data_IF_525887637615
#
_entry.id   IF_525887637615
#
_cell.length_a   1.000
_cell.length_b   1.000
_cell.length_c   1.000
_cell.angle_alpha   90.00
_cell.angle_beta   90.00
_cell.angle_gamma   90.00
#
_symmetry.space_group_name_H-M   'P 1'
#
loop_
_entity.id
_entity.type
_entity.pdbx_description
1 polymer ?
#
# COMPACT_ATOMS: atom_id res chain seq x y z
N UNK A 1 31.24 -11.83 -40.57
CA UNK A 1 30.25 -10.44 -41.10
C UNK A 1 28.70 -11.46 -39.55
N UNK A 2 29.27 -11.96 -38.59
CA UNK A 2 27.99 -12.45 -37.82
C UNK A 2 27.93 -11.98 -36.31
N UNK A 3 28.38 -10.79 -36.06
CA UNK A 3 28.56 -10.39 -34.16
C UNK A 3 27.64 -9.58 -33.79
N UNK A 4 26.67 -9.69 -34.12
CA UNK A 4 25.50 -8.41 -33.29
C UNK A 4 24.20 -9.26 -33.28
N UNK A 5 23.83 -9.84 -32.51
CA UNK A 5 22.66 -10.00 -32.17
C UNK A 5 21.80 -10.61 -30.71
N UNK A 6 23.22 -9.74 -29.17
CA UNK A 6 22.59 -10.29 -28.10
C UNK A 6 21.98 -8.99 -27.95
N UNK A 7 20.43 -9.22 -28.16
CA UNK A 7 19.69 -8.21 -27.64
C UNK A 7 18.72 -8.40 -26.33
N UNK A 8 19.12 -8.04 -25.23
CA UNK A 8 18.41 -8.22 -24.13
C UNK A 8 17.06 -9.16 -23.83
N UNK A 9 17.47 -10.26 -23.95
CA UNK A 9 15.99 -11.20 -23.42
C UNK A 9 15.61 -10.70 -22.11
N UNK A 10 14.76 -9.38 -22.35
CA UNK A 10 14.08 -9.46 -20.74
C UNK A 10 13.39 -10.91 -20.69
N UNK A 11 13.66 -11.27 -19.45
CA UNK A 11 13.15 -12.30 -18.63
C UNK A 11 11.73 -11.87 -18.67
N UNK A 12 10.44 -12.99 -19.44
CA UNK A 12 9.43 -12.61 -18.95
C UNK A 12 8.59 -12.77 -17.78
N UNK A 13 7.99 -11.82 -17.32
CA UNK A 13 7.63 -12.05 -15.82
C UNK A 13 6.29 -13.81 -15.88
N UNK A 14 7.01 -14.02 -15.12
CA UNK A 14 6.09 -15.46 -15.19
C UNK A 14 4.52 -15.20 -14.37
N UNK A 15 3.63 -16.05 -14.52
CA UNK A 15 2.20 -16.04 -13.95
C UNK A 15 2.76 -16.44 -11.90
N UNK A 16 3.60 -16.79 -11.79
CA UNK A 16 4.24 -17.36 -10.55
C UNK A 16 4.77 -16.48 -10.32
N UNK A 17 5.80 -15.32 -10.84
CA UNK A 17 6.14 -14.10 -10.13
C UNK A 17 4.91 -13.00 -9.60
N UNK A 18 3.94 -12.98 -11.02
CA UNK A 18 2.76 -12.02 -10.46
C UNK A 18 2.39 -12.56 -9.35
N UNK A 19 2.06 -13.55 -9.00
CA UNK A 19 1.11 -14.13 -7.78
C UNK A 19 2.58 -14.23 -6.25
N UNK A 20 3.63 -14.48 -6.88
CA UNK A 20 4.75 -14.16 -6.18
C UNK A 20 4.70 -12.93 -5.82
N UNK A 21 4.57 -11.33 -6.38
CA UNK A 21 5.05 -10.22 -6.10
C UNK A 21 3.42 -9.73 -5.19
N UNK A 22 2.30 -10.50 -5.65
CA UNK A 22 1.15 -9.65 -4.41
C UNK A 22 1.02 -10.41 -3.26
N UNK A 23 1.50 -11.83 -3.31
CA UNK A 23 1.33 -12.15 -1.90
C UNK A 23 2.70 -11.46 -0.91
N UNK A 24 4.00 -10.98 -1.75
CA UNK A 24 5.15 -10.59 -1.01
C UNK A 24 4.18 -9.31 -0.39
N UNK A 25 3.98 -8.24 -1.12
CA UNK A 25 3.40 -7.13 -0.89
C UNK A 25 2.22 -6.91 0.20
N UNK A 26 1.54 -8.07 -0.17
CA UNK A 26 0.30 -8.18 0.72
C UNK A 26 0.77 -8.53 2.25
N UNK A 27 1.63 -9.44 2.44
CA UNK A 27 2.45 -10.05 3.52
C UNK A 27 3.48 -8.29 4.42
N UNK A 28 3.92 -8.12 3.65
CA UNK A 28 4.93 -7.29 3.81
C UNK A 28 3.76 -5.35 4.70
N UNK A 29 2.55 -5.62 3.64
CA UNK A 29 2.25 -4.39 4.45
C UNK A 29 0.82 -4.96 5.69
N UNK A 30 0.42 -5.97 5.34
CA UNK A 30 -0.15 -6.63 6.75
C UNK A 30 0.90 -6.81 7.78
N UNK A 31 2.19 -7.41 8.02
CA UNK A 31 3.01 -7.55 9.04
C UNK A 31 3.16 -6.18 9.88
N UNK A 32 3.76 -5.09 8.59
CA UNK A 32 3.81 -3.64 9.18
C UNK A 32 2.31 -2.73 10.07
N UNK A 33 1.79 -3.00 9.52
CA UNK A 33 0.19 -2.60 10.83
C UNK A 33 0.34 -3.79 11.57
N UNK A 34 0.31 -4.97 11.59
CA UNK A 34 0.35 -5.44 13.07
C UNK A 34 1.34 -5.40 13.53
N UNK A 35 2.40 -5.17 13.47
CA UNK A 35 3.57 -5.05 14.46
C UNK A 35 3.34 -3.55 14.72
N UNK A 36 2.58 -2.33 14.53
CA UNK A 36 2.38 -1.14 15.23
C UNK A 36 1.05 -1.45 16.11
N UNK A 37 -0.32 -2.26 15.90
CA UNK A 37 -1.06 -2.58 16.52
C UNK A 37 -0.79 -3.54 17.30
N UNK A 38 -0.01 -3.85 17.69
CA UNK A 38 0.76 -4.49 18.61
C UNK A 38 1.60 -3.89 19.42
N UNK A 39 1.72 -2.88 19.00
CA UNK A 39 2.86 -2.30 19.80
C UNK A 39 1.99 -0.96 20.63
N UNK A 40 1.11 -0.79 19.68
CA UNK A 40 0.13 0.25 20.37
C UNK A 40 -0.46 -0.55 21.62
N UNK A 41 -0.91 -2.29 21.92
CA UNK A 41 -1.51 -2.82 22.67
C UNK A 41 -0.46 -3.24 23.75
N UNK A 42 0.77 -2.90 23.57
CA UNK A 42 1.89 -3.27 24.92
C UNK A 42 2.31 -1.77 25.17
N UNK A 43 1.53 -0.74 25.00
CA UNK A 43 1.82 0.69 25.38
C UNK A 43 0.62 1.04 26.08
N UNK A 44 -0.39 -0.28 25.97
CA UNK A 44 -1.76 0.24 26.90
C UNK A 44 -2.82 1.01 25.74
N UNK A 45 -2.39 1.59 24.60
CA UNK A 45 -3.04 2.64 23.94
C UNK A 45 -4.03 1.95 23.18
N UNK A 46 -4.07 0.25 23.19
CA UNK A 46 -5.01 0.13 22.41
C UNK A 46 -5.47 -1.82 22.71
N UNK A 47 -6.95 -2.20 22.64
CA UNK A 47 -7.00 -3.46 23.15
C UNK A 47 -8.24 -4.29 21.87
N UNK A 48 -7.34 -4.95 22.05
CA UNK A 48 -7.93 -5.80 20.56
C UNK A 48 -8.66 -7.18 21.43
N UNK A 49 -9.81 -7.42 20.63
CA UNK A 49 -10.86 -8.08 20.95
C UNK A 49 -11.30 -9.26 19.63
N UNK A 50 -11.59 -10.39 19.40
CA UNK A 50 -12.05 -11.18 18.86
C UNK A 50 -13.58 -10.95 18.94
N UNK A 51 -14.81 -10.84 18.21
CA UNK A 51 -15.79 -11.34 17.79
C UNK A 51 -16.28 -12.14 17.51
N UNK A 52 -15.39 -13.63 16.80
CA UNK A 52 -15.62 -14.59 16.29
C UNK A 52 -16.36 -14.29 14.92
N UNK A 53 -16.36 -15.59 14.33
CA UNK A 53 -17.27 -15.26 12.71
C UNK A 53 -18.43 -16.42 13.04
N UNK A 54 -18.89 -15.96 13.22
CA UNK A 54 -20.76 -16.96 13.19
C UNK A 54 -20.72 -16.85 11.88
N UNK A 55 -20.88 -16.30 10.82
CA UNK A 55 -20.77 -16.50 9.44
C UNK A 55 -19.44 -16.20 8.65
N UNK A 56 -19.06 -16.93 7.71
CA UNK A 56 -17.95 -16.60 7.46
C UNK A 56 -18.18 -16.05 5.86
N UNK A 57 -19.39 -16.02 5.44
CA UNK A 57 -19.93 -15.02 4.06
C UNK A 57 -20.09 -14.06 4.45
N UNK A 58 -20.24 -13.57 5.59
CA UNK A 58 -20.05 -11.79 6.22
C UNK A 58 -18.27 -11.02 5.74
N UNK A 59 -18.07 -12.25 5.81
CA UNK A 59 -16.22 -12.03 5.77
C UNK A 59 -16.06 -11.52 4.01
N UNK A 60 -16.69 -11.91 2.97
CA UNK A 60 -16.56 -12.23 1.18
C UNK A 60 -16.84 -10.60 1.04
N UNK A 61 -17.63 -9.39 1.34
CA UNK A 61 -17.77 -8.14 0.81
C UNK A 61 -16.42 -7.51 1.42
N UNK A 62 -15.96 -7.42 2.75
CA UNK A 62 -15.05 -6.49 2.97
C UNK A 62 -13.52 -7.03 2.32
N UNK A 63 -13.22 -8.40 2.05
CA UNK A 63 -12.30 -9.02 1.59
C UNK A 63 -11.97 -8.87 -0.44
N UNK A 64 -13.58 -8.98 -0.72
CA UNK A 64 -13.74 -7.95 -2.54
C UNK A 64 -13.38 -7.07 -2.69
N UNK A 65 -13.99 -5.81 -1.37
CA UNK A 65 -13.99 -4.29 -1.49
C UNK A 65 -12.31 -4.10 -1.49
N UNK A 66 -11.84 -4.69 -0.63
CA UNK A 66 -10.38 -4.71 -0.57
C UNK A 66 -9.39 -5.09 -1.84
N UNK A 67 -9.74 -6.00 -2.21
CA UNK A 67 -9.30 -6.66 -3.74
C UNK A 67 -9.73 -5.77 -4.47
N UNK A 68 -10.93 -4.92 -4.95
CA UNK A 68 -11.20 -3.99 -5.88
C UNK A 68 -10.66 -2.96 -5.71
N UNK A 69 -10.63 -2.25 -4.60
CA UNK A 69 -9.95 -0.73 -4.09
C UNK A 69 -8.28 -0.53 -4.29
N UNK A 70 -7.85 -2.00 -3.97
CA UNK A 70 -6.47 -1.78 -4.24
C UNK A 70 -5.79 -2.05 -5.84
N UNK A 71 -6.66 -2.95 -6.68
CA UNK A 71 -6.88 -3.37 -7.87
C UNK A 71 -7.35 -1.77 -8.62
N UNK A 72 -8.10 -1.40 -9.27
CA UNK A 72 -8.67 -0.49 -9.71
C UNK A 72 -7.47 0.69 -9.25
N UNK A 73 -7.82 1.35 -8.10
CA UNK A 73 -6.66 2.22 -7.62
C UNK A 73 -5.31 2.35 -8.32
N UNK A 74 -4.43 1.05 -8.21
CA UNK A 74 -3.52 0.72 -9.07
C UNK A 74 -2.80 0.88 -9.97
N UNK A 75 -4.17 0.41 -11.19
CA UNK A 75 -4.46 0.45 -12.18
C UNK A 75 -4.72 2.13 -13.24
N UNK A 76 -5.38 2.67 -12.25
CA UNK A 76 -5.47 3.94 -12.23
C UNK A 76 -4.15 4.87 -11.94
N UNK A 77 -3.97 4.46 -11.14
CA UNK A 77 -2.51 5.72 -10.61
C UNK A 77 -1.51 5.36 -10.86
N UNK A 78 -0.90 3.62 -11.32
CA UNK A 78 0.21 3.43 -11.75
C UNK A 78 0.22 3.29 -13.11
N UNK A 79 -0.57 2.40 -13.39
CA UNK A 79 -0.46 1.81 -15.11
C UNK A 79 -0.98 3.03 -15.97
N UNK A 80 -1.97 3.69 -15.61
CA UNK A 80 -2.57 4.88 -16.41
C UNK A 80 -1.49 6.11 -16.21
N UNK A 81 -1.81 6.70 -14.78
CA UNK A 81 -1.68 7.76 -14.76
C UNK A 81 -0.49 8.13 -14.63
N UNK A 82 0.51 7.30 -13.86
CA UNK A 82 2.07 7.78 -13.68
C UNK A 82 2.77 7.27 -14.74
N UNK A 83 2.40 6.33 -15.23
CA UNK A 83 3.30 5.67 -17.17
C UNK A 83 2.91 7.55 -18.02
N UNK A 84 1.65 7.67 -17.44
CA UNK A 84 1.74 9.37 -18.83
C UNK A 84 2.57 10.19 -18.11
N UNK A 85 2.99 10.37 -16.96
CA UNK A 85 3.73 11.51 -16.45
C UNK A 85 5.10 11.01 -16.58
N UNK A 86 5.76 10.00 -16.40
CA UNK A 86 6.82 9.39 -16.56
C UNK A 86 7.26 10.10 -18.39
N UNK A 87 6.49 9.87 -19.08
CA UNK A 87 6.55 9.73 -20.58
C UNK A 87 6.49 11.22 -20.87
N UNK A 88 5.53 11.84 -20.21
CA UNK A 88 5.84 13.47 -19.75
C UNK A 88 6.59 14.56 -19.42
N UNK A 89 6.94 14.14 -18.52
CA UNK A 89 8.25 14.70 -17.44
C UNK A 89 9.35 14.56 -17.57
N UNK A 90 9.81 12.76 -18.53
CA UNK A 90 11.17 12.34 -18.19
C UNK A 90 11.90 12.13 -17.42
N UNK A 91 11.32 12.54 -15.96
CA UNK A 91 11.87 12.59 -14.68
C UNK A 91 10.98 11.47 -13.97
N UNK A 92 11.75 10.44 -13.81
CA UNK A 92 10.60 9.25 -12.85
C UNK A 92 10.49 9.90 -11.25
N UNK A 93 10.95 10.51 -10.84
CA UNK A 93 11.46 11.53 -9.63
C UNK A 93 10.18 12.25 -9.42
N UNK A 94 9.76 13.33 -10.27
CA UNK A 94 8.44 14.23 -10.59
C UNK A 94 7.61 13.60 -10.66
N UNK A 95 7.61 12.78 -11.60
CA UNK A 95 6.48 11.55 -11.82
C UNK A 95 5.71 10.87 -10.83
N UNK A 96 6.67 10.02 -10.27
CA UNK A 96 6.26 9.96 -8.60
C UNK A 96 5.99 11.25 -7.56
N UNK A 97 6.26 11.92 -7.64
CA UNK A 97 6.03 13.00 -6.71
C UNK A 97 4.17 13.81 -6.80
N UNK A 98 4.47 14.46 -8.53
CA UNK A 98 3.14 14.51 -9.05
C UNK A 98 1.96 13.30 -8.67
N UNK A 99 2.12 11.92 -9.32
CA UNK A 99 1.40 10.98 -9.27
C UNK A 99 0.95 10.67 -7.77
N UNK A 100 1.67 10.91 -7.09
CA UNK A 100 1.60 10.59 -5.93
C UNK A 100 0.90 12.11 -4.76
N UNK A 101 0.98 13.17 -4.92
CA UNK A 101 0.32 14.16 -4.91
C UNK A 101 -1.00 14.37 -5.08
N UNK A 102 -1.54 13.42 -6.17
CA UNK A 102 -2.74 13.43 -7.26
C UNK A 102 -3.72 12.10 -6.49
N UNK A 103 -2.86 11.10 -5.94
CA UNK A 103 -3.17 10.15 -5.59
C UNK A 103 -3.69 10.74 -3.77
N UNK A 104 -3.13 11.50 -3.44
CA UNK A 104 -3.62 12.03 -1.56
C UNK A 104 -4.65 12.50 -2.04
N UNK A 105 -4.76 13.98 -3.00
CA UNK A 105 -6.00 14.26 -3.24
C UNK A 105 -7.24 14.45 -3.86
N UNK A 106 -7.26 12.73 -4.14
CA UNK A 106 -8.76 12.63 -4.58
C UNK A 106 -8.87 11.95 -3.34
N UNK A 107 -8.08 11.59 -2.15
CA UNK A 107 -9.25 11.23 -1.23
C UNK A 107 -9.90 12.25 0.09
N UNK A 108 -9.43 13.56 -0.73
CA UNK A 108 -10.46 14.62 -0.31
C UNK A 108 -11.83 14.08 -0.25
N UNK A 109 -12.09 13.34 -1.12
CA UNK A 109 -14.01 13.27 -0.71
C UNK A 109 -13.95 11.71 0.29
N UNK A 110 -13.26 11.47 0.89
CA UNK A 110 -13.88 10.32 1.89
C UNK A 110 -14.10 10.66 3.03
N UNK A 111 -14.67 10.23 3.53
CA UNK A 111 -15.24 11.07 4.97
C UNK A 111 -14.55 10.65 6.05
N UNK A 112 -14.55 11.54 7.14
CA UNK A 112 -13.52 11.85 8.01
C UNK A 112 -12.10 12.27 7.66
N UNK A 113 -11.82 12.34 6.26
CA UNK A 113 -10.94 12.76 6.21
C UNK A 113 -10.11 13.71 6.98
N UNK A 114 -8.50 13.47 7.25
CA UNK A 114 -7.81 14.18 8.45
C UNK A 114 -6.46 14.67 7.48
N UNK A 115 -5.93 15.88 8.10
CA UNK A 115 -4.66 15.96 7.47
C UNK A 115 -3.47 14.84 7.22
N UNK A 116 -3.72 14.49 8.29
CA UNK A 116 -2.38 13.17 8.91
C UNK A 116 -3.23 12.01 7.51
N UNK A 117 -4.34 12.08 7.80
CA UNK A 117 -4.83 10.69 5.89
C UNK A 117 -3.99 11.52 4.88
N UNK A 118 -4.00 12.43 4.10
CA UNK A 118 -3.90 13.52 3.27
C UNK A 118 -1.92 13.05 2.91
N UNK A 119 -1.37 13.18 3.79
CA UNK A 119 0.10 13.34 3.97
C UNK A 119 0.06 11.45 3.91
N UNK A 120 -0.63 10.53 5.17
CA UNK A 120 -0.12 9.23 5.17
C UNK A 120 -0.27 9.06 3.30
N UNK A 121 -1.74 9.35 2.63
CA UNK A 121 -1.88 8.71 1.41
C UNK A 121 -0.72 9.39 0.37
N UNK A 122 -0.32 10.19 0.18
CA UNK A 122 0.90 10.85 -0.25
C UNK A 122 2.12 10.03 0.15
N UNK A 123 2.09 9.32 1.38
CA UNK A 123 3.56 8.64 1.32
C UNK A 123 3.17 6.98 0.41
N UNK A 124 2.06 6.52 0.45
CA UNK A 124 1.72 5.52 0.15
C UNK A 124 2.29 5.54 -1.35
N UNK A 125 1.02 6.84 -1.92
CA UNK A 125 1.49 6.97 -3.49
C UNK A 125 2.93 6.72 -3.98
N UNK A 126 3.32 7.10 -2.59
CA UNK A 126 5.19 7.32 -2.98
C UNK A 126 5.33 5.72 -3.12
N UNK A 127 5.35 5.40 -2.35
CA UNK A 127 5.61 3.57 -1.89
C UNK A 127 4.87 3.04 -3.00
N UNK A 128 3.63 3.11 -3.43
CA UNK A 128 2.90 2.03 -4.31
C UNK A 128 3.89 2.74 -5.92
N UNK A 129 4.05 3.85 -6.28
CA UNK A 129 4.77 4.36 -7.38
C UNK A 129 6.14 3.76 -7.62
N UNK A 130 7.01 4.00 -6.49
CA UNK A 130 8.22 3.39 -6.30
C UNK A 130 8.57 1.95 -6.88
N UNK A 131 7.06 1.36 -6.15
CA UNK A 131 7.32 -0.44 -5.86
C UNK A 131 7.02 -0.51 -7.44
N UNK A 132 5.81 0.16 -8.43
CA UNK A 132 5.69 -0.26 -9.70
C UNK A 132 6.58 0.43 -10.66
N UNK A 133 7.24 1.67 -10.79
CA UNK A 133 8.77 1.62 -11.32
C UNK A 133 9.98 0.48 -11.32
N UNK A 134 9.76 0.29 -9.82
CA UNK A 134 11.00 -0.87 -10.10
C UNK A 134 10.86 -1.80 -10.35
N UNK A 135 9.53 -2.87 -10.38
CA UNK A 135 9.24 -4.37 -10.35
C UNK A 135 8.83 -3.78 -12.39
N UNK A 136 8.09 -2.65 -12.89
CA UNK A 136 7.36 -2.78 -13.98
C UNK A 136 6.55 -3.25 -14.37
N UNK A 137 5.55 -3.87 -13.23
CA UNK A 137 4.50 -4.72 -12.86
C UNK A 137 3.65 -4.16 -11.60
N UNK A 138 2.42 -4.16 -11.50
CA UNK A 138 0.86 -3.75 -10.76
C UNK A 138 1.15 -4.98 -9.85
N UNK A 139 1.18 -5.87 -9.58
CA UNK A 139 1.52 -6.98 -8.50
C UNK A 139 1.57 -6.70 -7.60
N UNK A 140 3.11 -5.80 -6.93
CA UNK A 140 3.82 -5.73 -5.96
C UNK A 140 3.08 -4.38 -5.41
N UNK A 141 2.70 -3.31 -6.19
CA UNK A 141 1.91 -2.16 -5.55
C UNK A 141 0.69 -2.34 -4.96
N UNK A 142 -0.28 -3.49 -6.05
CA UNK A 142 -1.62 -4.31 -5.30
C UNK A 142 -1.35 -4.79 -4.19
N UNK A 143 -0.59 -5.63 -4.32
CA UNK A 143 -0.41 -6.72 -2.94
C UNK A 143 -0.03 -5.90 -1.76
N UNK A 144 1.01 -4.80 -1.71
CA UNK A 144 1.15 -3.73 -0.92
C UNK A 144 -0.52 -2.67 -0.18
N UNK A 145 -0.64 -2.76 -1.47
CA UNK A 145 -2.52 -1.55 -0.81
C UNK A 145 -3.13 -2.65 -0.32
N UNK A 146 -3.69 -3.75 -0.89
CA UNK A 146 -4.24 -4.94 -0.52
C UNK A 146 -4.38 -5.38 0.87
N UNK A 147 -3.12 -5.30 1.33
CA UNK A 147 -2.45 -5.87 2.67
C UNK A 147 -2.88 -4.72 3.46
N UNK A 148 -2.46 -3.48 2.89
CA UNK A 148 -2.79 -2.43 3.82
C UNK A 148 -4.38 -2.11 3.74
N UNK A 149 -5.24 -2.18 3.17
CA UNK A 149 -6.36 -2.37 3.20
C UNK A 149 -6.83 -3.33 3.91
N UNK A 150 -6.56 -4.72 3.57
CA UNK A 150 -7.22 -5.70 4.64
C UNK A 150 -7.18 -5.94 5.60
N UNK A 151 -5.82 -5.22 5.89
CA UNK A 151 -5.08 -5.66 7.94
C UNK A 151 -5.95 -4.45 8.27
N UNK A 152 -7.03 -3.51 8.08
CA UNK A 152 -7.12 -2.59 8.84
C UNK A 152 -8.98 -3.18 9.24
N UNK A 153 -9.39 -3.75 7.71
CA UNK A 153 -10.47 -4.10 8.26
C UNK A 153 -10.78 -5.57 9.16
N UNK A 154 -9.28 -6.15 8.76
CA UNK A 154 -9.58 -7.62 9.73
C UNK A 154 -9.03 -7.41 10.89
N UNK A 155 -8.79 -5.89 11.03
CA UNK A 155 -8.77 -5.49 12.71
C UNK A 155 -9.96 -4.39 13.41
N UNK A 156 -10.99 -4.75 12.84
CA UNK A 156 -12.33 -4.01 12.56
C UNK A 156 -12.22 -2.46 12.88
N UNK A 157 -11.05 -1.74 12.05
CA UNK A 157 -10.43 -0.21 12.13
C UNK A 157 -11.04 0.08 10.80
N UNK A 158 -11.64 0.90 10.71
CA UNK A 158 -12.24 1.71 9.27
C UNK A 158 -11.14 1.79 8.56
N UNK A 159 -11.07 1.23 7.15
CA UNK A 159 -10.90 1.40 6.20
C UNK A 159 -11.17 3.12 5.21
N UNK A 160 -10.52 3.96 5.17
CA UNK A 160 -10.55 5.60 4.67
C UNK A 160 -11.61 6.08 4.87
N UNK A 161 -12.43 5.76 6.32
CA UNK A 161 -13.38 6.40 7.13
C UNK A 161 -14.70 5.28 6.29
N UNK A 162 -14.95 3.97 5.84
CA UNK A 162 -15.02 3.41 5.80
C UNK A 162 -15.85 1.58 6.60
N UNK A 163 -16.67 1.37 7.63
CA UNK A 163 -16.32 0.64 8.25
C UNK A 163 -16.83 -0.82 7.46
N UNK A 164 -16.22 -2.05 8.21
CA UNK A 164 -16.93 -3.00 7.83
C UNK A 164 -16.88 -4.32 8.35
N UNK A 165 -17.57 -5.41 7.82
CA UNK A 165 -17.42 -6.30 9.32
C UNK A 165 -15.79 -7.06 9.69
N UNK A 166 -15.56 -7.39 10.58
CA UNK A 166 -14.57 -7.81 10.63
C UNK A 166 -14.06 -8.96 11.44
N UNK A 167 -13.16 -9.64 11.76
CA UNK A 167 -12.67 -11.06 12.88
C UNK A 167 -12.89 -10.30 14.47
N UNK A 168 -11.47 -9.45 13.98
CA UNK A 168 -11.12 -8.53 15.36
C UNK A 168 -11.91 -7.56 14.92
N UNK A 169 -12.21 -6.41 16.90
CA UNK A 169 -12.24 -5.36 16.70
C UNK A 169 -11.20 -4.79 17.61
N UNK A 170 -10.52 -3.62 16.83
CA UNK A 170 -9.77 -2.88 17.93
C UNK A 170 -10.21 -1.66 18.64
N UNK A 171 -9.65 -1.27 19.94
CA UNK A 171 -10.81 -0.20 20.66
C UNK A 171 -9.00 0.41 20.97
N UNK A 172 -9.13 1.74 20.35
CA UNK A 172 -8.36 2.65 20.53
C UNK A 172 -8.56 3.55 22.02
N UNK A 173 -7.36 3.92 23.04
CA UNK A 173 -7.62 4.13 23.87
C UNK A 173 -6.77 5.65 23.83
N UNK A 174 -6.28 5.86 22.98
CA UNK A 174 -5.35 6.96 22.83
C UNK A 174 -5.85 8.01 21.75
N UNK A 175 -5.43 9.18 21.43
CA UNK A 175 -6.07 10.21 20.69
C UNK A 175 -6.18 10.07 19.58
N UNK A 176 -7.44 10.53 18.77
CA UNK A 176 -7.75 10.17 17.72
C UNK A 176 -6.49 10.55 16.41
N UNK A 177 -5.82 11.90 16.47
CA UNK A 177 -4.61 11.67 15.85
C UNK A 177 -3.77 10.87 15.85
N UNK A 178 -3.27 10.01 16.83
CA UNK A 178 -2.23 9.01 17.03
C UNK A 178 -2.74 7.37 16.36
N UNK A 179 -4.15 7.38 16.16
CA UNK A 179 -4.93 5.81 15.76
C UNK A 179 -5.57 6.40 14.68
N UNK A 180 -6.15 7.79 14.00
CA UNK A 180 -6.83 8.16 12.88
C UNK A 180 -8.44 7.84 13.22
N UNK A 181 -8.76 7.55 14.30
CA UNK A 181 -10.57 7.82 14.58
C UNK A 181 -11.20 6.97 13.78
N UNK A 182 -12.53 8.09 13.33
CA UNK A 182 -13.03 7.52 12.42
C UNK A 182 -12.62 7.46 10.89
N UNK A 183 -11.69 8.03 10.52
CA UNK A 183 -10.75 7.46 9.40
C UNK A 183 -10.41 6.54 9.07
N UNK A 184 -9.93 5.72 10.48
CA UNK A 184 -9.02 4.39 10.50
C UNK A 184 -7.37 4.51 10.37
N UNK A 185 -6.70 3.97 10.65
CA UNK A 185 -5.07 3.77 10.85
C UNK A 185 -4.30 4.56 10.01
N UNK A 186 -4.75 4.92 8.51
CA UNK A 186 -4.38 5.46 7.72
C UNK A 186 -3.91 7.31 8.31
N UNK A 187 -5.43 7.89 8.90
CA UNK A 187 -6.07 8.93 9.25
C UNK A 187 -4.74 9.33 11.09
N UNK A 188 -3.93 8.51 11.82
CA UNK A 188 -3.23 8.45 12.17
C UNK A 188 -1.35 8.47 12.22
N UNK A 189 -1.44 9.20 13.13
CA UNK A 189 0.12 9.02 12.97
C UNK A 189 1.04 7.53 13.21
N UNK A 190 0.31 6.79 13.49
CA UNK A 190 0.96 5.39 13.71
C UNK A 190 0.99 5.07 12.40
N UNK A 191 0.04 5.26 11.29
CA UNK A 191 0.40 4.82 9.56
C UNK A 191 2.04 5.46 9.31
N UNK A 192 2.25 6.27 9.85
CA UNK A 192 4.01 6.78 8.93
C UNK A 192 4.97 5.90 9.22
N UNK A 193 4.71 5.56 10.60
CA UNK A 193 5.90 4.40 11.01
C UNK A 193 5.70 2.72 10.31
N UNK A 194 4.41 2.34 10.49
CA UNK A 194 4.02 1.14 9.33
C UNK A 194 4.30 1.87 7.29
N UNK A 195 4.01 3.03 7.06
CA UNK A 195 4.87 3.24 5.32
C UNK A 195 6.06 3.64 5.68
N UNK A 196 6.85 4.36 6.67
CA UNK A 196 8.59 4.03 6.78
C UNK A 196 8.72 2.74 6.50
N UNK A 197 8.51 1.47 7.09
CA UNK A 197 9.34 0.60 7.64
C UNK A 197 8.72 0.14 6.13
N UNK A 198 7.67 -0.05 5.32
CA UNK A 198 7.25 -0.47 4.12
C UNK A 198 8.28 -0.12 3.05
N UNK A 199 8.59 1.51 3.41
CA UNK A 199 9.31 1.66 2.24
C UNK A 199 11.27 1.48 2.28
N UNK A 200 11.03 0.87 3.54
CA UNK A 200 12.67 0.96 4.15
C UNK A 200 12.62 -0.82 3.46
N UNK A 201 11.83 -1.17 4.06
CA UNK A 201 11.83 -3.12 3.28
C UNK A 201 11.96 -2.99 1.73
N UNK A 202 11.33 -2.08 1.04
CA UNK A 202 10.83 -2.02 -0.27
C UNK A 202 12.63 -1.56 -1.29
N UNK A 203 13.24 -1.12 0.08
CA UNK A 203 14.24 -0.16 -0.71
C UNK A 203 15.54 -1.26 -0.38
N UNK A 204 15.91 -2.38 0.81
CA UNK A 204 16.42 -3.39 0.51
C UNK A 204 16.34 -4.35 -0.37
N UNK A 205 14.88 -4.80 -0.22
CA UNK A 205 14.57 -5.80 -1.39
C UNK A 205 14.96 -5.44 -2.51
N UNK A 206 14.50 -3.96 -3.54
CA UNK A 206 14.92 -3.85 -4.50
C UNK A 206 16.55 -3.72 -5.13
N UNK A 207 17.19 -3.09 -3.97
CA UNK A 207 18.62 -3.08 -3.88
C UNK A 207 19.38 -4.34 -4.09
N UNK A 208 18.96 -5.04 -3.09
CA UNK A 208 19.36 -6.62 -3.74
C UNK A 208 19.49 -7.44 -5.08
N UNK A 209 18.15 -6.95 -5.33
CA UNK A 209 17.71 -7.59 -7.03
C UNK A 209 18.51 -7.41 -8.24
N UNK A 210 19.58 -6.81 -7.64
CA UNK A 210 20.88 -6.30 -9.13
C UNK A 210 19.64 -4.76 -10.41
N UNK A 211 18.40 -4.03 -9.34
CA UNK A 211 17.85 -2.94 -10.32
C UNK A 211 18.15 -1.97 -9.85
N UNK A 212 19.55 -1.42 -10.12
CA UNK A 212 20.55 0.12 -9.77
C UNK A 212 19.96 0.58 -10.96
N UNK A 213 19.73 0.33 -11.91
CA UNK A 213 20.32 1.30 -13.29
C UNK A 213 18.91 2.66 -13.12
N UNK A 214 17.78 2.74 -12.58
CA UNK A 214 16.74 3.45 -13.14
C UNK A 214 16.18 4.70 -11.84
N UNK A 215 17.31 4.95 -10.87
CA UNK A 215 17.08 6.43 -10.53
C UNK A 215 18.49 7.07 -10.73
N UNK A 216 19.34 6.52 -11.61
CA UNK A 216 20.69 7.14 -11.96
C UNK A 216 20.80 7.65 -13.57
N UNK A 217 19.67 7.83 -14.06
CA UNK A 217 19.57 8.49 -15.37
C UNK A 217 19.09 10.11 -15.72
N UNK A 218 19.83 10.89 -16.34
CA UNK A 218 19.42 11.93 -16.26
C UNK A 218 18.59 13.12 -16.51
#
# INVERSE_FOLDING_TARGET
MEKTLNVHKKAKITVKSKLFFFLAGSFIAFASILVNIFLQKLLGLASIYTIGCKDISLLIHPFLSSIATGFFEEVIFRFVLLTFLIKAFKLNWLAILVGSLIFSLVHLGNSYITIIALISHFLGGIIYSYAFVKTKEIWLPFGLHFGWNYTQIFFGIPMSGSAYYSIFVTNFHSLEYLNGGAYGFEGGIWSFYSRVIIFIILLFVTKFSGLNSFLRNK
#
